data_IF_507858478528
#
_entry.id   IF_507858478528
#
_cell.length_a   1.000
_cell.length_b   1.000
_cell.length_c   1.000
_cell.angle_alpha   90.00
_cell.angle_beta   90.00
_cell.angle_gamma   90.00
#
_symmetry.space_group_name_H-M   'P 1'
#
loop_
_entity.id
_entity.type
_entity.pdbx_description
1 polymer ?
#
# COMPACT_ATOMS: atom_id res chain seq x y z
N UNK A 1 -2.23 -13.24 -7.31
CA UNK A 1 -2.22 -13.71 -6.13
C UNK A 1 -2.98 -13.61 -5.33
N UNK A 2 -3.29 -11.85 -4.84
CA UNK A 2 -4.80 -11.59 -3.59
C UNK A 2 -5.80 -12.77 -3.88
N UNK A 3 -6.41 -12.98 -4.54
CA UNK A 3 -7.76 -13.94 -5.22
C UNK A 3 -7.27 -15.34 -4.94
N UNK A 4 -5.99 -15.71 -4.98
CA UNK A 4 -5.01 -17.15 -4.44
C UNK A 4 -5.15 -17.12 -2.87
N UNK A 5 -4.91 -16.09 -2.70
CA UNK A 5 -4.56 -15.96 -0.95
C UNK A 5 -6.24 -16.18 -0.09
N UNK A 6 -7.00 -15.36 -0.62
CA UNK A 6 -8.44 -15.41 -0.56
C UNK A 6 -9.28 -16.64 -0.35
N UNK A 7 -8.97 -17.57 -1.37
CA UNK A 7 -8.94 -18.80 -1.70
C UNK A 7 -8.20 -20.01 -0.87
N UNK A 8 -7.23 -19.81 -0.07
CA UNK A 8 -6.64 -20.62 0.94
C UNK A 8 -5.75 -21.15 0.05
N UNK A 9 -5.33 -20.54 -1.07
CA UNK A 9 -4.16 -21.52 -1.86
C UNK A 9 -3.02 -21.10 -1.61
N UNK A 10 -2.67 -19.96 -0.62
CA UNK A 10 -1.23 -20.23 -0.03
C UNK A 10 -1.09 -18.81 1.10
N UNK A 11 0.22 -18.55 1.04
CA UNK A 11 0.86 -17.00 1.39
C UNK A 11 0.98 -16.43 0.51
N UNK A 12 0.76 -15.06 0.71
CA UNK A 12 1.46 -13.57 -0.43
C UNK A 12 1.71 -12.55 0.35
N UNK A 13 2.66 -12.38 0.23
CA UNK A 13 3.50 -10.57 0.88
C UNK A 13 3.11 -9.73 -0.80
N UNK A 14 2.18 -8.85 0.19
CA UNK A 14 1.19 -7.36 -0.80
C UNK A 14 1.30 -6.24 0.06
N UNK A 15 1.28 -5.95 0.16
CA UNK A 15 1.29 -4.21 -0.08
C UNK A 15 0.03 -3.73 0.91
N UNK A 16 0.41 -3.07 2.51
CA UNK A 16 -0.82 -3.32 3.22
C UNK A 16 -2.36 -2.60 2.18
N UNK A 17 -1.92 -1.41 1.63
CA UNK A 17 -3.30 -0.74 0.68
C UNK A 17 -3.05 -1.51 0.02
N UNK A 18 -3.25 -2.69 -0.38
CA UNK A 18 -3.78 -3.32 -1.35
C UNK A 18 -4.11 -4.45 -0.70
N UNK A 19 -3.87 -4.93 0.18
CA UNK A 19 -5.34 -5.57 0.85
C UNK A 19 -5.50 -5.51 2.59
N UNK A 20 -5.79 -4.39 2.93
CA UNK A 20 -6.18 -3.39 4.32
C UNK A 20 -7.51 -3.76 4.25
N UNK A 21 -8.40 -3.74 3.42
CA UNK A 21 -10.15 -4.22 3.65
C UNK A 21 -10.47 -5.63 4.21
N UNK A 22 -9.63 -6.60 3.52
CA UNK A 22 -9.18 -8.06 3.70
C UNK A 22 -8.43 -8.45 4.96
N UNK A 23 -7.63 -7.83 5.40
CA UNK A 23 -7.12 -7.89 6.52
C UNK A 23 -8.13 -6.84 8.07
N UNK A 24 -8.63 -6.28 7.67
CA UNK A 24 -9.93 -5.80 8.66
C UNK A 24 -11.42 -6.48 8.48
N UNK A 25 -11.39 -7.11 7.29
CA UNK A 25 -12.73 -8.09 7.38
C UNK A 25 -12.11 -9.69 8.13
N UNK A 26 -10.87 -9.90 8.44
CA UNK A 26 -10.40 -11.04 8.83
C UNK A 26 -10.45 -11.66 7.86
N UNK A 27 -11.11 -11.36 6.35
CA UNK A 27 -10.55 -12.90 5.10
C UNK A 27 -9.26 -13.32 4.88
N UNK A 28 -8.34 -12.56 5.07
CA UNK A 28 -6.73 -12.23 5.80
C UNK A 28 -5.91 -12.09 6.79
N UNK A 29 -5.36 -12.91 7.34
CA UNK A 29 -4.49 -12.79 8.63
C UNK A 29 -2.99 -12.45 8.35
N UNK A 30 -2.59 -11.72 9.10
CA UNK A 30 -1.09 -11.45 9.09
C UNK A 30 0.38 -12.03 9.63
N UNK A 31 0.77 -12.69 8.83
CA UNK A 31 1.93 -13.41 8.91
C UNK A 31 3.23 -12.94 9.41
N UNK A 32 3.98 -13.41 10.30
CA UNK A 32 5.56 -13.14 10.56
C UNK A 32 5.72 -11.28 11.00
N UNK A 33 4.51 -11.14 11.72
CA UNK A 33 4.47 -9.84 11.81
C UNK A 33 6.08 -9.18 12.70
N UNK A 34 7.05 -9.91 13.61
CA UNK A 34 8.13 -9.46 14.01
C UNK A 34 9.23 -9.09 13.00
N UNK A 35 8.95 -9.73 11.29
CA UNK A 35 9.86 -9.38 10.31
C UNK A 35 9.43 -8.40 9.49
N UNK A 36 9.82 -6.93 9.60
CA UNK A 36 9.57 -6.05 8.90
C UNK A 36 10.70 -6.07 7.35
N UNK A 37 9.87 -5.14 6.87
CA UNK A 37 10.77 -5.78 5.22
C UNK A 37 10.94 -3.85 5.09
N UNK A 38 11.89 -3.33 4.28
CA UNK A 38 11.74 -1.52 3.98
C UNK A 38 10.20 -1.38 3.33
N UNK A 39 9.66 -0.49 3.19
CA UNK A 39 8.30 -0.14 2.75
C UNK A 39 8.81 0.26 0.94
N UNK A 40 8.44 -0.67 0.06
CA UNK A 40 8.20 -0.46 -1.40
C UNK A 40 7.62 1.15 -1.44
N UNK A 41 8.40 2.16 -2.03
CA UNK A 41 8.38 3.26 -2.39
C UNK A 41 7.33 3.60 -3.79
N UNK A 42 6.46 4.42 -3.40
CA UNK A 42 5.90 4.65 -4.92
C UNK A 42 6.14 5.93 -5.20
N UNK A 43 6.29 6.14 -6.91
CA UNK A 43 7.32 6.87 -7.04
C UNK A 43 5.86 7.50 -8.69
N UNK A 44 5.98 8.63 -8.43
CA UNK A 44 5.50 9.35 -9.81
C UNK A 44 6.17 9.56 -11.42
N UNK A 45 6.61 9.04 -11.98
CA UNK A 45 7.05 8.70 -13.50
C UNK A 45 6.82 10.19 -14.34
N UNK A 46 7.75 11.78 -14.67
CA UNK A 46 7.06 12.03 -15.64
C UNK A 46 8.47 12.90 -16.55
N UNK A 47 8.23 13.21 -17.73
CA UNK A 47 9.62 13.62 -18.19
C UNK A 47 9.93 14.96 -17.89
N UNK A 48 10.91 15.42 -17.54
CA UNK A 48 11.71 16.62 -17.34
C UNK A 48 11.84 17.06 -18.12
N UNK A 49 10.55 17.75 -18.58
CA UNK A 49 10.06 18.88 -19.87
C UNK A 49 10.18 20.21 -18.11
N UNK A 50 10.23 21.48 -18.89
CA UNK A 50 10.33 22.85 -18.27
C UNK A 50 9.28 23.01 -17.79
N UNK A 51 7.57 22.06 -18.35
CA UNK A 51 6.16 22.88 -18.19
C UNK A 51 5.59 21.72 -17.71
N UNK A 52 5.69 21.27 -16.81
CA UNK A 52 4.57 20.33 -16.42
C UNK A 52 3.51 20.65 -16.42
N UNK A 53 2.30 20.51 -17.10
CA UNK A 53 0.92 20.65 -17.23
C UNK A 53 0.17 20.76 -15.98
N UNK A 54 -0.64 22.01 -15.54
CA UNK A 54 -1.16 22.37 -14.45
C UNK A 54 -1.81 21.45 -14.06
N UNK A 55 -2.14 20.45 -15.13
CA UNK A 55 -3.20 19.57 -14.83
C UNK A 55 -2.42 17.78 -14.62
N UNK A 56 -1.38 17.87 -14.88
CA UNK A 56 -0.51 16.43 -14.29
C UNK A 56 0.10 16.91 -12.67
N UNK A 57 0.24 18.34 -12.82
CA UNK A 57 0.72 18.77 -11.06
C UNK A 57 -0.71 18.23 -9.97
N UNK A 58 -1.75 18.78 -10.50
CA UNK A 58 -2.95 18.79 -9.58
C UNK A 58 -2.98 17.17 -9.63
N UNK A 59 -2.85 16.47 -10.79
CA UNK A 59 -3.08 14.81 -10.61
C UNK A 59 -2.11 14.26 -9.41
N UNK A 60 -1.08 14.87 -9.56
CA UNK A 60 0.05 14.25 -8.81
C UNK A 60 -0.13 15.19 -6.81
N UNK A 61 -0.50 16.36 -7.19
CA UNK A 61 -1.09 16.98 -6.08
C UNK A 61 -2.14 15.89 -5.48
N UNK A 62 -3.40 15.63 -6.24
CA UNK A 62 -4.29 15.18 -5.44
C UNK A 62 -3.62 13.55 -4.83
N UNK A 63 -3.38 13.01 -5.65
CA UNK A 63 -2.35 11.68 -5.54
C UNK A 63 -1.50 11.79 -4.38
N UNK A 64 -0.52 12.48 -3.82
CA UNK A 64 0.31 12.99 -3.07
C UNK A 64 -1.24 13.26 -1.76
N UNK A 65 -2.10 14.18 -1.70
CA UNK A 65 -3.04 14.06 -0.63
C UNK A 65 -3.74 12.65 -0.11
N UNK A 66 -4.08 12.07 -1.35
CA UNK A 66 -4.75 10.83 -0.57
C UNK A 66 -3.38 9.80 -0.60
N UNK A 67 -2.39 9.96 -0.31
CA UNK A 67 -1.48 8.87 -0.09
C UNK A 67 -0.03 9.11 1.15
N UNK A 68 -0.70 10.49 1.32
CA UNK A 68 0.45 10.96 2.29
C UNK A 68 0.02 11.82 3.47
N UNK A 69 1.02 11.76 4.71
CA UNK A 69 2.14 11.06 5.24
C UNK A 69 2.03 10.17 6.18
N UNK A 70 1.60 8.89 5.84
CA UNK A 70 1.91 7.83 6.21
C UNK A 70 0.94 6.98 5.30
N UNK A 71 1.36 5.72 4.23
CA UNK A 71 0.65 5.11 3.94
C UNK A 71 0.63 4.36 4.95
N UNK A 72 -1.02 4.31 5.11
CA UNK A 72 -1.92 2.90 6.38
C UNK A 72 -0.67 1.91 6.52
N UNK A 73 0.49 1.80 7.83
CA UNK A 73 0.96 0.87 8.02
C UNK A 73 0.66 -0.24 8.10
N UNK A 74 -0.33 -0.59 8.48
CA UNK A 74 -1.25 -1.23 9.07
C UNK A 74 -1.77 -0.69 10.84
N UNK A 75 -2.11 1.08 10.78
CA UNK A 75 -2.04 2.03 12.05
C UNK A 75 -3.29 1.30 12.76
N UNK A 76 -4.26 1.07 11.84
CA UNK A 76 -5.40 0.06 12.31
C UNK A 76 -6.07 -1.29 11.97
N UNK A 77 -4.47 -1.83 11.23
CA UNK A 77 -4.58 -3.66 10.64
C UNK A 77 -3.78 -3.80 12.16
N UNK A 78 -4.46 -5.52 12.35
CA UNK A 78 -3.55 -6.49 13.19
C UNK A 78 -2.22 -6.58 13.04
N UNK A 79 -1.22 -5.51 13.13
CA UNK A 79 -0.14 -6.11 12.73
C UNK A 79 0.46 -5.24 14.01
N UNK A 80 0.17 -6.36 15.30
CA UNK A 80 1.22 -6.09 16.28
C UNK A 80 2.48 -6.21 16.65
N UNK A 81 3.21 -4.98 16.75
CA UNK A 81 4.80 -5.13 16.77
C UNK A 81 4.66 -5.22 18.03
N UNK A 82 5.58 -6.04 18.79
CA UNK A 82 6.24 -6.18 20.26
C UNK A 82 7.59 -6.81 19.65
#
# INVERSE_FOLDING_TARGET
MRCAALAGLGIVFLPTYFVGDDLRDGALVPLLTGVSRDSTKLYAAYPESWHLSPKVRAMIDGLLDEFSPEPDRGRDLPLSFE
#
